data_IF_733572161693
#
_entry.id   IF_733572161693
#
_cell.length_a   1.000
_cell.length_b   1.000
_cell.length_c   1.000
_cell.angle_alpha   90.00
_cell.angle_beta   90.00
_cell.angle_gamma   90.00
#
_symmetry.space_group_name_H-M   'P 1'
#
loop_
_entity.id
_entity.type
_entity.pdbx_description
1 polymer ?
#
# COMPACT_ATOMS: atom_id res chain seq x y z
N UNK A 1 12.53 -2.91 4.50
CA UNK A 1 11.53 -3.72 3.72
C UNK A 1 10.93 -2.44 2.76
N UNK A 2 11.40 -2.17 1.43
CA UNK A 2 10.64 -1.02 0.50
C UNK A 2 9.24 -1.69 -0.21
N UNK A 3 8.80 -1.19 0.37
CA UNK A 3 6.73 -1.61 -0.12
C UNK A 3 6.99 -0.38 -2.03
N UNK A 4 6.24 -1.01 -3.03
CA UNK A 4 5.77 -0.65 -3.97
C UNK A 4 4.79 0.38 -3.70
N UNK A 5 4.82 1.44 -4.29
CA UNK A 5 3.74 2.85 -4.33
C UNK A 5 3.33 2.79 -5.49
N UNK A 6 2.07 3.22 -6.12
CA UNK A 6 1.57 3.97 -7.16
C UNK A 6 1.28 5.31 -6.94
N UNK A 7 1.80 6.42 -7.22
CA UNK A 7 1.05 7.74 -7.26
C UNK A 7 -0.21 7.60 -7.83
N UNK A 8 -1.32 8.09 -7.32
CA UNK A 8 -2.36 7.76 -7.98
C UNK A 8 -2.75 9.31 -8.56
N UNK A 9 -1.70 10.19 -9.14
CA UNK A 9 -1.48 12.01 -9.60
C UNK A 9 -0.69 11.25 -10.73
N UNK A 10 0.13 10.64 -11.07
CA UNK A 10 0.96 10.72 -12.04
C UNK A 10 1.03 9.14 -12.64
N UNK A 11 0.04 8.28 -12.04
CA UNK A 11 0.68 6.74 -12.33
C UNK A 11 1.72 6.38 -12.10
N UNK A 12 3.01 7.27 -11.56
CA UNK A 12 4.24 6.65 -11.69
C UNK A 12 4.17 5.66 -9.98
N UNK A 13 5.23 4.40 -10.82
CA UNK A 13 5.48 3.50 -9.35
C UNK A 13 6.56 4.02 -8.54
N UNK A 14 6.96 4.18 -7.33
CA UNK A 14 8.07 4.08 -6.74
C UNK A 14 8.33 2.85 -5.17
N UNK A 15 9.54 2.79 -4.96
CA UNK A 15 9.25 2.24 -3.88
C UNK A 15 10.29 3.00 -2.64
N UNK A 16 9.37 2.77 -1.67
CA UNK A 16 9.78 3.20 -0.38
C UNK A 16 9.24 2.49 0.73
N UNK A 17 10.26 2.93 2.18
CA UNK A 17 10.04 2.29 3.45
C UNK A 17 9.38 3.35 4.31
N UNK A 18 9.52 4.41 4.21
CA UNK A 18 8.92 5.82 4.58
C UNK A 18 7.38 5.77 4.85
N UNK A 19 6.93 4.86 5.37
CA UNK A 19 5.65 4.68 5.18
C UNK A 19 5.25 3.93 6.98
N UNK A 20 3.82 4.65 7.70
CA UNK A 20 3.58 4.16 8.91
C UNK A 20 2.15 3.56 8.65
N UNK A 21 1.77 2.73 9.24
CA UNK A 21 0.46 2.02 9.07
C UNK A 21 -0.42 2.75 10.31
N UNK A 22 -1.72 3.35 9.75
CA UNK A 22 -2.41 4.27 10.69
C UNK A 22 -3.80 3.42 10.54
N UNK A 23 -3.94 2.56 10.22
CA UNK A 23 -5.17 1.39 10.27
C UNK A 23 -4.67 0.15 10.12
N UNK A 24 -5.60 -1.27 11.14
CA UNK A 24 -5.28 -2.23 10.60
C UNK A 24 -6.40 -2.78 11.17
N UNK A 25 -7.02 -3.35 10.67
CA UNK A 25 -8.28 -4.15 10.52
C UNK A 25 -8.38 -5.61 10.08
N UNK A 26 -7.30 -6.35 10.26
CA UNK A 26 -6.56 -7.69 9.60
C UNK A 26 -6.93 -7.93 8.24
N UNK A 27 -7.05 -8.99 8.11
CA UNK A 27 -7.37 -9.77 6.69
C UNK A 27 -8.75 -9.81 6.84
N UNK A 28 -9.36 -9.01 5.78
CA UNK A 28 -10.63 -9.33 5.49
C UNK A 28 -10.85 -10.27 3.81
N UNK A 29 -11.89 -10.27 3.79
CA UNK A 29 -12.07 -10.98 2.73
C UNK A 29 -12.59 -10.43 1.50
N UNK A 30 -12.15 -10.57 0.29
CA UNK A 30 -12.79 -9.40 -1.10
C UNK A 30 -13.78 -10.12 -1.64
N UNK A 31 -14.34 -9.57 -2.04
CA UNK A 31 -15.96 -10.01 -3.24
C UNK A 31 -15.43 -11.13 -4.02
N UNK A 32 -14.27 -11.44 -3.99
CA UNK A 32 -13.63 -12.42 -5.28
C UNK A 32 -13.50 -13.58 -3.97
N UNK A 33 -13.38 -13.35 -2.92
CA UNK A 33 -12.77 -14.60 -1.74
C UNK A 33 -11.36 -14.75 -1.52
N UNK A 34 -10.75 -13.14 -1.99
CA UNK A 34 -9.56 -13.47 -1.92
C UNK A 34 -9.16 -12.84 -0.44
N UNK A 35 -8.07 -13.15 0.02
CA UNK A 35 -8.07 -12.82 1.73
C UNK A 35 -6.89 -11.53 1.25
N UNK A 36 -6.98 -10.45 1.72
CA UNK A 36 -6.73 -8.90 1.45
C UNK A 36 -6.46 -8.80 2.72
N UNK A 37 -5.16 -8.13 2.92
CA UNK A 37 -5.14 -7.15 4.71
C UNK A 37 -5.44 -5.87 4.60
N UNK A 38 -7.03 -5.25 5.10
CA UNK A 38 -7.34 -4.14 5.28
C UNK A 38 -6.47 -3.81 6.20
N UNK A 39 -5.59 -2.58 5.84
CA UNK A 39 -4.64 -1.96 6.83
C UNK A 39 -4.46 -0.99 5.98
N UNK A 40 -4.58 0.24 6.67
CA UNK A 40 -4.11 1.44 5.88
C UNK A 40 -2.86 2.46 6.01
N UNK A 41 -1.98 2.39 5.26
CA UNK A 41 -0.28 3.26 5.53
C UNK A 41 -0.31 4.51 4.63
N UNK A 42 0.17 5.47 5.87
CA UNK A 42 0.44 6.55 5.10
C UNK A 42 1.69 6.83 4.84
N UNK A 43 1.97 7.10 3.52
CA UNK A 43 3.39 7.81 3.50
C UNK A 43 4.05 8.58 4.59
N UNK A 44 5.45 8.82 4.98
CA UNK A 44 5.81 9.61 6.34
C UNK A 44 6.23 11.17 5.74
N UNK A 45 6.85 10.49 4.27
CA UNK A 45 7.17 11.50 2.84
C UNK A 45 6.55 11.74 1.94
N UNK A 46 6.67 13.38 1.82
CA UNK A 46 5.75 13.57 0.49
C UNK A 46 6.42 12.40 -0.97
N UNK A 47 5.42 12.43 -1.45
CA UNK A 47 5.49 11.47 -3.50
C UNK A 47 6.62 11.90 -3.46
N UNK A 48 7.80 11.70 -3.93
CA UNK A 48 8.73 12.27 -5.12
C UNK A 48 8.39 12.86 -6.02
N UNK A 49 6.90 12.14 -6.62
CA UNK A 49 6.84 12.75 -7.74
C UNK A 49 5.51 14.13 -7.73
N UNK A 50 4.71 13.79 -6.84
CA UNK A 50 3.61 14.91 -6.82
C UNK A 50 3.69 15.74 -5.56
N UNK A 51 4.45 15.66 -4.89
CA UNK A 51 4.81 16.24 -3.93
C UNK A 51 3.52 15.99 -2.14
N UNK A 52 2.62 15.24 -2.77
CA UNK A 52 1.63 15.21 -1.52
C UNK A 52 2.19 13.90 -0.81
N UNK A 53 1.17 13.80 0.25
CA UNK A 53 1.87 12.59 1.33
C UNK A 53 0.60 11.55 0.64
N UNK A 54 0.47 10.87 0.56
CA UNK A 54 -0.37 9.82 0.14
C UNK A 54 -0.69 8.79 1.07
N UNK A 55 -2.08 8.21 1.04
CA UNK A 55 -2.55 7.08 2.18
C UNK A 55 -3.04 6.13 0.87
N UNK A 56 -2.64 4.72 1.35
CA UNK A 56 -2.67 3.73 0.36
C UNK A 56 -3.38 2.71 1.17
N UNK A 57 -4.18 1.58 0.86
CA UNK A 57 -4.78 0.52 1.21
C UNK A 57 -3.52 -0.49 0.79
N UNK A 58 -3.38 -1.46 2.19
CA UNK A 58 -2.16 -2.54 1.84
C UNK A 58 -3.15 -3.75 1.29
N UNK A 59 -4.37 -3.44 0.70
CA UNK A 59 -5.10 -4.42 -0.40
C UNK A 59 -4.79 -3.80 -1.63
N UNK A 60 -4.02 -2.49 -1.82
CA UNK A 60 -3.42 -2.32 -3.14
C UNK A 60 -2.03 -2.24 -3.31
N UNK A 61 -1.27 -2.37 -2.50
CA UNK A 61 -0.28 -2.88 -2.23
C UNK A 61 0.10 -4.35 -2.67
N UNK A 62 0.84 -4.33 -4.01
CA UNK A 62 1.43 -5.81 -4.60
C UNK A 62 2.48 -6.29 -3.39
N UNK A 63 1.73 -7.01 -2.68
CA UNK A 63 2.85 -7.68 -1.33
C UNK A 63 3.48 -8.79 -2.79
N UNK A 64 5.06 -8.52 -2.46
CA UNK A 64 5.31 -9.57 -2.97
C UNK A 64 5.51 -10.92 -2.76
N UNK A 65 4.36 -11.16 -1.31
CA UNK A 65 4.44 -12.37 -0.79
C UNK A 65 3.16 -13.09 -0.86
N UNK A 66 2.83 -13.08 -1.90
CA UNK A 66 1.35 -13.50 -2.18
C UNK A 66 1.55 -14.34 -3.12
N UNK A 67 2.72 -15.74 -2.61
CA UNK A 67 2.86 -17.00 -2.90
C UNK A 67 3.43 -18.22 -1.65
N UNK A 68 2.19 -18.68 -1.48
CA UNK A 68 2.33 -19.83 -0.24
C UNK A 68 1.66 -19.71 1.54
N UNK A 69 0.64 -20.66 1.36
CA UNK A 69 0.58 -21.28 1.01
C UNK A 69 -1.41 -22.52 0.98
#
# INVERSE_FOLDING_TARGET
MKFIFSCPETGQIFETDAFKMIENKGITEDESGNRVLDAKVELETPCPFCGKQHVFHASELLCPFSAGK
#
